data_IF_171366303235
#
_entry.id   IF_171366303235
#
_cell.length_a   1.000
_cell.length_b   1.000
_cell.length_c   1.000
_cell.angle_alpha   90.00
_cell.angle_beta   90.00
_cell.angle_gamma   90.00
#
_symmetry.space_group_name_H-M   'P 1'
#
loop_
_entity.id
_entity.type
_entity.pdbx_description
1 polymer ?
#
# COMPACT_ATOMS: atom_id res chain seq x y z
N UNK A 1 8.01 -18.28 19.81
CA UNK A 1 6.93 -17.94 20.09
C UNK A 1 6.67 -16.70 20.26
N UNK A 2 6.19 -15.84 19.10
CA UNK A 2 6.34 -14.92 18.85
C UNK A 2 5.50 -13.43 19.41
N UNK A 3 6.19 -12.86 20.15
CA UNK A 3 6.15 -12.10 20.74
C UNK A 3 5.82 -10.73 19.53
N UNK A 4 4.31 -10.14 20.42
CA UNK A 4 3.71 -9.29 19.33
C UNK A 4 4.39 -8.10 19.12
N UNK A 5 4.97 -7.68 18.76
CA UNK A 5 6.08 -6.36 18.48
C UNK A 5 5.51 -5.13 18.17
N UNK A 6 4.45 -5.42 17.57
CA UNK A 6 3.20 -4.51 17.39
C UNK A 6 1.99 -4.38 18.14
N UNK A 7 1.24 -3.27 19.07
CA UNK A 7 -0.06 -3.63 19.12
C UNK A 7 -1.47 -3.58 18.22
N UNK A 8 -1.40 -4.86 17.93
CA UNK A 8 -2.02 -5.17 16.86
C UNK A 8 -3.38 -5.85 17.38
N UNK A 9 -4.10 -4.88 17.62
CA UNK A 9 -6.13 -5.41 18.41
C UNK A 9 -6.62 -5.77 17.01
N UNK A 10 -6.95 -7.21 17.02
CA UNK A 10 -8.28 -7.47 16.38
C UNK A 10 -9.60 -6.96 16.46
N UNK A 11 -10.69 -6.60 15.20
CA UNK A 11 -11.57 -5.62 15.59
C UNK A 11 -12.78 -6.55 15.28
N UNK A 12 -13.41 -6.24 16.53
CA UNK A 12 -15.10 -6.87 16.57
C UNK A 12 -16.07 -6.15 15.46
N UNK A 13 -16.39 -7.33 14.12
CA UNK A 13 -17.69 -6.47 13.72
C UNK A 13 -18.42 -5.75 14.09
N UNK A 14 -18.50 -4.53 14.20
CA UNK A 14 -20.26 -3.99 14.37
C UNK A 14 -20.64 -3.75 13.00
N UNK A 15 -21.71 -4.53 13.10
CA UNK A 15 -22.95 -4.58 12.00
C UNK A 15 -23.71 -3.48 12.61
N UNK A 16 -23.58 -2.06 11.16
CA UNK A 16 -24.36 -0.69 11.71
C UNK A 16 -25.81 -1.12 10.94
N UNK A 17 -26.45 -0.47 11.55
CA UNK A 17 -27.90 -0.14 10.43
C UNK A 17 -27.27 0.78 9.30
N UNK A 18 -26.43 0.78 8.95
CA UNK A 18 -25.90 1.47 7.50
C UNK A 18 -26.38 0.86 6.25
N UNK A 19 -26.36 -0.55 6.72
CA UNK A 19 -26.97 -1.64 5.36
C UNK A 19 -28.26 -1.55 4.88
N UNK A 20 -29.23 -1.20 6.29
CA UNK A 20 -30.40 -0.42 5.55
C UNK A 20 -31.21 0.59 5.12
N UNK A 21 -29.74 1.38 5.19
CA UNK A 21 -30.57 3.01 5.17
C UNK A 21 -29.86 3.38 4.17
N UNK A 22 -29.25 3.09 3.07
CA UNK A 22 -28.39 3.87 1.95
C UNK A 22 -28.75 2.96 0.84
N UNK A 23 -29.08 3.75 -0.47
CA UNK A 23 -29.33 2.82 -1.43
C UNK A 23 -28.35 2.52 -2.16
N UNK A 24 -28.37 1.20 -2.52
CA UNK A 24 -27.41 0.58 -3.45
C UNK A 24 -26.19 1.86 -4.22
N UNK A 25 -27.40 2.40 -5.28
CA UNK A 25 -26.88 3.34 -6.05
C UNK A 25 -26.10 4.08 -5.58
N UNK A 26 -26.22 4.83 -4.71
CA UNK A 26 -25.90 6.00 -4.13
C UNK A 26 -24.82 5.63 -3.46
N UNK A 27 -24.70 3.94 -2.89
CA UNK A 27 -23.22 3.58 -2.16
C UNK A 27 -22.19 3.50 -3.42
N UNK A 28 -22.57 2.98 -4.56
CA UNK A 28 -21.93 2.78 -5.93
C UNK A 28 -21.04 3.87 -6.21
N UNK A 29 -21.92 4.79 -6.45
CA UNK A 29 -21.57 6.64 -6.68
C UNK A 29 -20.30 7.33 -6.23
N UNK A 30 -20.77 6.98 -5.11
CA UNK A 30 -20.17 7.49 -3.77
C UNK A 30 -18.74 6.50 -3.80
N UNK A 31 -18.68 5.74 -3.81
CA UNK A 31 -17.05 4.70 -3.54
C UNK A 31 -16.66 5.09 -5.59
N UNK A 32 -17.30 5.00 -6.27
CA UNK A 32 -16.52 5.84 -7.21
C UNK A 32 -15.90 7.02 -7.60
N UNK A 33 -16.66 8.16 -6.69
CA UNK A 33 -15.95 9.09 -6.22
C UNK A 33 -14.86 9.53 -5.21
N UNK A 34 -15.36 8.27 -3.87
CA UNK A 34 -14.09 8.19 -2.96
C UNK A 34 -12.62 7.80 -3.82
N UNK A 35 -12.81 6.66 -4.87
CA UNK A 35 -11.70 6.27 -5.55
C UNK A 35 -11.04 7.13 -6.86
N UNK A 36 -11.98 8.09 -7.44
CA UNK A 36 -11.74 8.84 -8.06
C UNK A 36 -10.30 10.05 -7.33
N UNK A 37 -11.16 10.08 -5.64
CA UNK A 37 -9.79 11.22 -5.16
C UNK A 37 -8.63 10.02 -4.39
N UNK A 38 -8.61 9.34 -4.28
CA UNK A 38 -7.12 8.23 -3.92
C UNK A 38 -6.74 7.20 -5.18
N UNK A 39 -7.04 7.50 -6.42
CA UNK A 39 -6.41 6.48 -7.33
C UNK A 39 -5.69 7.60 -8.33
N UNK A 40 -6.66 8.58 -8.83
CA UNK A 40 -6.54 9.16 -9.89
C UNK A 40 -5.53 10.99 -8.83
N UNK A 41 -5.96 11.39 -7.67
CA UNK A 41 -5.54 12.69 -6.99
C UNK A 41 -4.78 12.20 -6.42
N UNK A 42 -4.69 10.89 -5.93
CA UNK A 42 -3.97 10.48 -4.49
C UNK A 42 -3.82 11.28 -3.36
N UNK A 43 -4.80 11.77 -2.86
CA UNK A 43 -5.47 12.28 -1.99
C UNK A 43 -5.04 11.52 -0.14
N UNK A 44 -4.77 10.73 -0.51
CA UNK A 44 -4.10 9.47 0.62
C UNK A 44 -2.41 10.09 0.96
N UNK A 45 -2.07 10.79 0.00
CA UNK A 45 -0.26 10.82 0.84
C UNK A 45 -0.69 12.63 1.06
N UNK A 46 -1.78 12.85 1.39
CA UNK A 46 -1.90 13.99 2.23
C UNK A 46 -2.13 13.48 4.00
N UNK A 47 -1.09 13.83 4.72
CA UNK A 47 -1.16 13.54 5.69
C UNK A 47 -2.46 14.10 6.71
N UNK A 48 -3.08 15.04 6.10
CA UNK A 48 -4.32 15.98 6.60
C UNK A 48 -5.31 15.63 5.69
N UNK A 49 -5.28 14.48 5.11
CA UNK A 49 -6.94 14.49 4.47
C UNK A 49 -7.34 13.64 5.20
N UNK A 50 -8.90 13.89 5.84
CA UNK A 50 -9.86 13.25 6.73
C UNK A 50 -10.75 13.10 6.25
N UNK A 51 -11.44 11.96 6.67
CA UNK A 51 -12.59 11.59 6.34
C UNK A 51 -14.26 12.99 6.32
N UNK A 52 -13.82 13.72 7.30
CA UNK A 52 -14.26 14.86 7.25
C UNK A 52 -13.73 15.84 5.79
N UNK A 53 -12.83 15.89 5.81
CA UNK A 53 -11.99 16.51 4.43
C UNK A 53 -12.98 16.01 2.82
N UNK A 54 -13.04 14.74 2.91
CA UNK A 54 -13.12 13.84 1.76
C UNK A 54 -14.26 13.71 1.75
N UNK A 55 -15.74 14.24 3.06
CA UNK A 55 -17.30 14.44 2.87
C UNK A 55 -17.44 16.05 2.32
N UNK A 56 -16.77 16.73 2.87
CA UNK A 56 -16.55 18.27 2.32
C UNK A 56 -16.89 17.58 0.95
N UNK A 57 -15.51 17.11 0.05
CA UNK A 57 -15.06 17.03 -1.51
C UNK A 57 -16.45 16.64 -2.25
N UNK A 58 -17.36 15.68 -1.05
CA UNK A 58 -17.81 15.03 -2.15
C UNK A 58 -19.21 15.59 -1.92
N UNK A 59 -19.47 16.37 -1.20
CA UNK A 59 -20.99 17.49 -0.84
C UNK A 59 -21.50 16.23 -0.22
N UNK A 60 -21.09 15.70 0.85
CA UNK A 60 -21.59 14.65 1.82
C UNK A 60 -21.42 14.67 3.14
N UNK A 61 -21.57 13.99 4.09
CA UNK A 61 -21.31 13.36 5.59
C UNK A 61 -20.44 12.56 5.65
N UNK A 62 -19.50 12.58 6.78
CA UNK A 62 -19.23 11.18 7.13
C UNK A 62 -19.46 10.72 7.64
N UNK A 63 -20.90 9.83 7.72
CA UNK A 63 -21.56 8.72 7.92
C UNK A 63 -21.61 7.86 7.04
N UNK A 64 -21.94 9.30 5.84
CA UNK A 64 -21.92 8.05 4.57
C UNK A 64 -20.84 7.60 3.67
N UNK A 65 -19.78 8.37 4.15
CA UNK A 65 -18.39 7.50 3.81
C UNK A 65 -18.10 6.56 4.64
N UNK A 66 -18.54 6.84 6.05
CA UNK A 66 -18.14 5.68 6.98
C UNK A 66 -18.99 4.33 6.35
N UNK A 67 -19.81 4.29 6.08
CA UNK A 67 -20.70 3.46 5.61
C UNK A 67 -20.37 3.21 4.36
N UNK A 68 -19.99 3.74 3.30
CA UNK A 68 -19.56 2.98 1.79
C UNK A 68 -17.97 2.75 2.25
N UNK A 69 -17.50 3.00 3.42
CA UNK A 69 -15.56 2.31 3.33
C UNK A 69 -16.03 1.08 4.15
N UNK A 70 -17.05 1.22 5.16
CA UNK A 70 -17.23 -0.33 5.53
C UNK A 70 -17.64 -1.52 5.09
N UNK A 71 -18.96 -1.15 4.13
CA UNK A 71 -19.10 -1.97 2.41
C UNK A 71 -18.31 -2.36 2.01
N UNK A 72 -17.65 -1.30 1.41
CA UNK A 72 -16.64 -2.04 0.58
C UNK A 72 -15.48 -2.04 0.69
N UNK A 73 -15.02 -1.97 1.75
CA UNK A 73 -13.40 -2.33 2.24
C UNK A 73 -13.67 -2.96 3.24
N UNK A 74 -14.67 -3.53 4.29
CA UNK A 74 -14.43 -4.22 5.47
C UNK A 74 -13.49 -2.96 6.48
N UNK A 75 -13.69 -2.30 6.41
CA UNK A 75 -12.62 -1.29 7.28
C UNK A 75 -13.14 0.03 7.78
N UNK A 76 -12.24 0.71 8.20
CA UNK A 76 -12.33 1.95 8.64
C UNK A 76 -11.67 2.86 7.53
N UNK A 77 -11.82 4.14 7.43
CA UNK A 77 -11.36 5.46 6.90
C UNK A 77 -9.46 5.03 7.00
N UNK A 78 -9.09 5.26 7.80
CA UNK A 78 -7.84 4.85 8.50
C UNK A 78 -7.15 4.16 7.87
N UNK A 79 -7.54 3.13 8.29
CA UNK A 79 -7.21 1.79 7.65
C UNK A 79 -7.04 1.72 5.96
N UNK A 80 -8.49 2.04 5.06
CA UNK A 80 -8.59 2.19 4.10
C UNK A 80 -6.88 3.31 3.24
N UNK A 81 -6.93 4.21 4.46
CA UNK A 81 -5.83 5.42 3.87
C UNK A 81 -4.53 4.66 4.01
N UNK A 82 -4.47 3.70 4.96
CA UNK A 82 -3.00 3.32 5.07
C UNK A 82 -2.75 2.00 4.27
N UNK A 83 -3.58 1.70 4.02
CA UNK A 83 -3.78 0.69 2.74
C UNK A 83 -3.34 0.84 1.29
N UNK A 84 -3.70 2.18 1.01
CA UNK A 84 -3.37 2.84 -0.48
C UNK A 84 -1.34 3.26 0.08
N UNK A 85 -0.93 3.82 1.02
CA UNK A 85 0.35 4.09 1.25
C UNK A 85 1.06 3.22 1.32
N UNK A 86 0.44 1.74 1.97
CA UNK A 86 1.47 0.72 2.23
C UNK A 86 1.51 0.56 0.71
N UNK A 87 0.97 0.42 0.07
CA UNK A 87 1.08 -0.41 -1.18
C UNK A 87 1.87 0.50 -2.09
N UNK A 88 1.63 2.10 -2.00
CA UNK A 88 2.34 3.04 -2.90
C UNK A 88 3.84 2.81 -1.96
N UNK A 89 4.28 2.38 -0.71
CA UNK A 89 5.64 2.49 -0.02
C UNK A 89 6.19 1.48 -1.04
N UNK A 90 5.49 0.28 -0.97
CA UNK A 90 6.07 -1.20 -1.85
C UNK A 90 6.43 -1.10 -2.83
N UNK A 91 6.19 0.02 -3.39
CA UNK A 91 6.43 0.01 -5.05
C UNK A 91 7.74 0.97 -4.62
N UNK A 92 7.53 2.27 -3.82
CA UNK A 92 8.73 2.65 -3.71
C UNK A 92 10.23 2.24 -3.16
N UNK A 93 9.51 1.14 -2.53
CA UNK A 93 10.78 0.29 -1.78
C UNK A 93 11.39 -0.53 -2.58
N UNK A 94 10.22 -0.93 -3.94
CA UNK A 94 11.38 -1.96 -4.85
C UNK A 94 12.20 -1.32 -5.54
N UNK A 95 11.76 -0.18 -6.29
CA UNK A 95 12.38 0.66 -7.15
C UNK A 95 13.67 0.72 -6.64
N UNK A 96 15.15 0.76 -7.41
CA UNK A 96 16.45 0.83 -7.47
C UNK A 96 16.59 2.76 -7.77
N UNK A 97 16.36 3.16 -8.06
CA UNK A 97 16.16 4.51 -7.75
C UNK A 97 15.89 5.62 -6.43
N UNK A 98 15.04 4.24 -5.84
CA UNK A 98 14.92 5.34 -4.53
C UNK A 98 15.76 4.07 -3.55
N UNK A 99 16.38 3.56 -3.52
CA UNK A 99 17.66 2.54 -2.76
C UNK A 99 18.29 3.44 -1.70
N UNK A 100 18.44 4.52 -1.99
CA UNK A 100 19.00 5.67 -1.23
C UNK A 100 18.33 6.20 0.05
N UNK A 101 17.03 6.04 -0.26
CA UNK A 101 16.18 7.05 0.54
C UNK A 101 15.79 6.32 1.78
N UNK A 102 16.16 7.00 2.82
CA UNK A 102 15.58 6.79 4.60
C UNK A 102 14.02 6.49 4.56
N UNK A 103 13.96 5.66 5.73
CA UNK A 103 12.08 5.09 5.98
C UNK A 103 11.43 6.19 6.13
N UNK A 104 11.89 7.26 6.52
CA UNK A 104 11.27 8.42 7.20
C UNK A 104 11.30 9.40 5.83
N UNK A 105 11.41 9.27 4.90
CA UNK A 105 11.21 10.19 3.52
C UNK A 105 10.42 9.01 2.39
N UNK A 106 10.76 7.94 2.56
CA UNK A 106 9.42 6.71 2.41
C UNK A 106 8.02 7.22 2.65
N UNK A 107 8.37 7.34 4.35
CA UNK A 107 7.01 7.49 5.30
C UNK A 107 6.41 8.62 4.78
N UNK A 108 6.82 9.78 5.05
CA UNK A 108 6.84 11.31 4.58
C UNK A 108 6.04 11.09 2.96
N UNK A 109 6.85 10.68 2.01
CA UNK A 109 5.92 10.98 0.41
C UNK A 109 5.15 10.11 0.20
N UNK A 110 4.62 9.23 1.38
CA UNK A 110 3.09 8.00 0.97
C UNK A 110 2.08 8.88 1.77
N UNK A 111 2.55 10.20 2.70
CA UNK A 111 1.90 10.60 3.38
C UNK A 111 1.48 10.56 5.23
N UNK A 112 2.60 9.12 5.32
CA UNK A 112 2.26 9.73 6.99
C UNK A 112 3.14 10.46 7.64
N UNK A 113 2.68 11.03 8.48
CA UNK A 113 2.84 12.05 9.52
C UNK A 113 3.67 11.38 10.66
N UNK A 114 3.84 10.25 10.72
CA UNK A 114 5.27 9.66 12.27
C UNK A 114 5.92 8.19 11.26
N UNK A 115 7.00 7.75 11.75
CA UNK A 115 7.50 7.01 11.63
C UNK A 115 6.57 5.50 12.24
N UNK A 116 6.45 5.89 13.49
CA UNK A 116 6.16 4.73 14.19
C UNK A 116 4.29 3.73 13.77
N UNK A 117 3.48 4.97 13.12
CA UNK A 117 2.61 4.97 12.30
C UNK A 117 2.76 4.15 11.07
N UNK A 118 3.75 4.65 10.13
CA UNK A 118 4.47 4.04 9.12
C UNK A 118 4.36 2.58 9.41
N UNK A 119 5.71 2.09 10.35
CA UNK A 119 5.99 0.52 10.31
C UNK A 119 4.96 -0.35 10.72
N UNK A 120 4.00 0.18 12.43
CA UNK A 120 2.82 -0.70 12.28
C UNK A 120 1.63 -0.66 11.29
N UNK A 121 1.86 0.17 10.32
CA UNK A 121 0.55 0.40 9.21
C UNK A 121 1.36 -1.04 7.83
N UNK A 122 2.43 -0.71 7.99
CA UNK A 122 3.48 -1.67 6.96
C UNK A 122 3.55 -3.15 7.35
N UNK A 123 3.86 -3.16 8.59
CA UNK A 123 4.05 -4.38 9.45
C UNK A 123 2.66 -5.16 9.41
N UNK A 124 1.57 -5.03 9.84
CA UNK A 124 0.03 -5.39 9.87
C UNK A 124 -0.02 -5.67 8.27
N UNK A 125 0.02 -5.04 7.38
CA UNK A 125 -0.04 -5.51 5.85
C UNK A 125 0.31 -6.18 5.14
N UNK A 126 1.78 -6.38 5.48
CA UNK A 126 2.76 -7.12 4.93
C UNK A 126 3.69 -8.40 5.70
N UNK A 127 3.28 -7.95 7.03
CA UNK A 127 3.82 -9.40 8.28
C UNK A 127 5.19 -9.09 8.38
N UNK A 128 6.10 -8.07 7.61
CA UNK A 128 7.36 -7.78 8.23
C UNK A 128 7.72 -6.14 7.96
N UNK A 129 8.91 -5.53 8.21
CA UNK A 129 9.14 -4.05 8.80
C UNK A 129 9.62 -3.42 6.94
N UNK A 130 9.25 -2.61 7.15
CA UNK A 130 9.65 -1.70 5.77
C UNK A 130 11.14 -1.91 5.35
N UNK A 131 12.18 -1.90 6.53
CA UNK A 131 13.54 -2.27 6.05
C UNK A 131 13.23 -3.91 5.97
N UNK A 132 13.08 -4.86 5.92
CA UNK A 132 13.31 -6.29 5.88
C UNK A 132 12.62 -6.41 4.18
N UNK A 133 11.34 -5.75 4.15
CA UNK A 133 10.75 -5.84 2.74
C UNK A 133 12.30 -5.50 1.47
N UNK A 134 12.37 -4.43 1.84
CA UNK A 134 13.52 -3.61 1.03
C UNK A 134 14.53 -4.22 0.77
N UNK A 135 14.97 -4.86 1.92
CA UNK A 135 16.26 -6.10 1.97
C UNK A 135 15.84 -7.22 1.05
N UNK A 136 14.86 -7.69 1.10
CA UNK A 136 14.42 -8.89 0.32
C UNK A 136 14.19 -8.63 -1.04
N UNK A 137 13.41 -7.27 -1.25
CA UNK A 137 13.37 -6.90 -2.69
C UNK A 137 14.55 -6.91 -3.35
N UNK A 138 15.51 -6.27 -2.97
CA UNK A 138 16.63 -6.43 -3.11
C UNK A 138 17.51 -7.51 -3.39
N UNK A 139 17.33 -8.35 -2.67
CA UNK A 139 18.30 -9.75 -2.75
C UNK A 139 17.70 -10.29 -4.40
N UNK A 140 15.76 -10.55 -4.06
CA UNK A 140 15.00 -11.00 -5.64
C UNK A 140 15.84 -10.39 -6.75
N UNK A 141 15.95 -9.33 -7.10
CA UNK A 141 16.50 -8.50 -7.88
C UNK A 141 17.85 -8.70 -8.29
N UNK A 142 18.66 -9.01 -7.25
CA UNK A 142 20.19 -9.15 -7.21
C UNK A 142 20.32 -10.43 -8.08
N UNK A 143 19.20 -11.37 -7.42
CA UNK A 143 19.36 -12.99 -8.20
C UNK A 143 18.98 -13.45 -9.48
N UNK A 144 18.10 -12.46 -9.67
CA UNK A 144 17.55 -12.46 -11.23
C UNK A 144 18.73 -11.49 -12.35
N UNK A 145 19.75 -10.65 -11.49
CA UNK A 145 20.45 -10.19 -12.26
C UNK A 145 21.81 -10.93 -12.73
N UNK A 146 21.85 -11.29 -11.85
CA UNK A 146 22.98 -13.01 -11.84
C UNK A 146 22.75 -14.17 -12.70
N UNK A 147 21.32 -14.79 -12.46
CA UNK A 147 20.88 -15.34 -12.94
C UNK A 147 20.80 -15.15 -15.10
N UNK A 148 20.58 -14.20 -15.32
CA UNK A 148 20.29 -13.12 -16.68
C UNK A 148 21.77 -13.55 -17.29
N UNK A 149 22.51 -12.85 -16.41
CA UNK A 149 24.04 -12.73 -16.91
C UNK A 149 25.03 -14.19 -16.66
N UNK A 150 24.45 -15.15 -16.42
CA UNK A 150 25.02 -16.02 -16.77
C UNK A 150 24.58 -17.05 -17.57
N UNK A 151 22.90 -16.83 -18.35
CA UNK A 151 22.45 -17.55 -18.98
C UNK A 151 23.08 -17.26 -20.28
N UNK A 152 23.20 -15.56 -20.02
CA UNK A 152 23.73 -14.75 -20.98
C UNK A 152 24.91 -15.45 -21.45
N UNK A 153 25.89 -15.04 -21.09
CA UNK A 153 27.19 -15.71 -20.19
C UNK A 153 27.61 -17.25 -21.33
N UNK A 154 26.16 -18.08 -21.07
CA UNK A 154 26.68 -19.87 -21.36
C UNK A 154 25.75 -19.79 -22.62
N UNK A 155 25.30 -18.84 -23.12
CA UNK A 155 24.59 -18.82 -24.73
C UNK A 155 25.52 -18.25 -24.99
N UNK A 156 26.57 -17.42 -25.13
CA UNK A 156 27.73 -16.76 -25.73
C UNK A 156 28.87 -18.06 -26.31
N UNK A 157 29.29 -18.78 -24.74
CA UNK A 157 29.99 -19.90 -25.04
C UNK A 157 29.76 -20.81 -25.96
N UNK A 158 28.44 -21.24 -25.98
CA UNK A 158 28.07 -22.28 -27.09
C UNK A 158 28.07 -21.67 -28.20
N UNK A 159 27.55 -20.50 -28.96
CA UNK A 159 27.44 -20.01 -29.75
C UNK A 159 29.33 -19.93 -30.62
N UNK A 160 30.20 -20.06 -29.33
CA UNK A 160 31.85 -19.40 -29.74
C UNK A 160 32.43 -20.61 -30.51
N UNK A 161 31.71 -21.56 -29.58
CA UNK A 161 32.28 -23.23 -29.36
C UNK A 161 31.47 -24.19 -30.88
N UNK A 162 30.92 -23.21 -31.64
CA UNK A 162 29.71 -24.23 -32.65
C UNK A 162 30.73 -22.96 -33.51
N UNK A 163 31.02 -21.93 -33.96
CA UNK A 163 31.91 -21.64 -35.42
C UNK A 163 33.02 -22.04 -35.43
N UNK A 164 33.21 -22.62 -34.60
CA UNK A 164 35.39 -23.52 -34.65
C UNK A 164 35.16 -25.01 -34.95
N UNK A 165 33.98 -25.69 -35.45
CA UNK A 165 34.22 -26.88 -36.38
C UNK A 165 33.84 -26.27 -37.29
#
# INVERSE_FOLDING_TARGET
>A
MSERKYNITEKKQKNPLYRSLVKPELVEKLYQKIMAKFVIEKKYKDPEYSAQKLAKDLETNSRYISAVINLRFQDNYSQMVNEFRVKDAMYMLKDQHNARMSMEEVAAQVGFSNRQSFYAAFYKRTGCTPREFRLRAQAELQALKKEHTEKRKARQAKADTSIGK
#
